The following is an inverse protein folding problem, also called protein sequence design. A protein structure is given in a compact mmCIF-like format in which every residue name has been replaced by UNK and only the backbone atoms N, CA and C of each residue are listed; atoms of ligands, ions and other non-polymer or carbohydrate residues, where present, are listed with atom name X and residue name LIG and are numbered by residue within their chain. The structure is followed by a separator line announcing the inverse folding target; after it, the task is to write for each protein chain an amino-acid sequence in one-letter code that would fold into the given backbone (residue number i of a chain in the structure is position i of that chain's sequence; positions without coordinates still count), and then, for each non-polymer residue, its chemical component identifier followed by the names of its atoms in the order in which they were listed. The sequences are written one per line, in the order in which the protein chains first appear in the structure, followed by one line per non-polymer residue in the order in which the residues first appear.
data_IF_163645577944
#
_entry.id   IF_163645577944
#
_cell.length_a   1.000
_cell.length_b   1.000
_cell.length_c   1.000
_cell.angle_alpha   90.00
_cell.angle_beta   90.00
_cell.angle_gamma   90.00
#
_symmetry.space_group_name_H-M   'P 1'
#
loop_
_entity.id
_entity.type
_entity.pdbx_description
1 polymer ?
#
# COMPACT_ATOMS: atom_id res chain seq x y z
N UNK A 1 19.18 9.73 -2.26
CA UNK A 1 19.20 8.07 -1.77
C UNK A 1 18.27 7.34 -2.74
N UNK A 2 18.32 6.51 -3.27
CA UNK A 2 17.86 5.48 -3.69
C UNK A 2 16.61 4.40 -2.47
N UNK A 3 15.11 4.72 -2.96
CA UNK A 3 14.33 4.38 -2.06
C UNK A 3 14.03 2.91 -2.54
N UNK A 4 13.87 2.25 -2.17
CA UNK A 4 13.33 0.49 -2.82
C UNK A 4 12.65 0.00 -1.58
N UNK A 5 11.08 -0.18 -2.21
CA UNK A 5 10.11 -1.06 -1.32
C UNK A 5 10.50 -2.61 -1.55
N UNK A 6 10.29 -3.26 -0.79
CA UNK A 6 10.43 -5.04 -0.85
C UNK A 6 8.95 -5.64 -0.45
N UNK A 7 8.81 -5.33 0.55
CA UNK A 7 6.94 -5.90 0.42
C UNK A 7 6.40 -4.61 1.74
N UNK A 8 5.15 -5.29 1.77
CA UNK A 8 4.48 -4.65 2.68
C UNK A 8 3.64 -5.60 3.26
N UNK A 9 3.44 -5.49 4.42
CA UNK A 9 3.31 -6.68 5.26
C UNK A 9 1.62 -5.99 5.62
N UNK A 10 0.50 -6.38 6.03
CA UNK A 10 -0.40 -6.09 6.87
C UNK A 10 0.19 -6.48 8.32
N UNK A 11 -0.49 -5.41 9.26
CA UNK A 11 -0.55 -6.28 10.63
C UNK A 11 -1.64 -6.77 11.22
N UNK A 12 -1.04 -7.73 12.22
CA UNK A 12 -2.12 -8.92 12.68
C UNK A 12 -3.09 -7.85 13.23
N UNK A 13 -4.58 -8.42 12.10
CA UNK A 13 -5.53 -7.99 12.37
C UNK A 13 -6.58 -8.63 13.41
N UNK A 14 -7.09 -8.36 14.20
CA UNK A 14 -7.67 -9.23 15.28
C UNK A 14 -8.76 -10.38 14.66
N UNK A 15 -8.81 -11.39 15.55
CA UNK A 15 -9.67 -12.85 15.27
C UNK A 15 -11.14 -12.84 14.77
N UNK A 16 -11.54 -11.77 14.37
CA UNK A 16 -12.62 -11.43 13.63
C UNK A 16 -12.76 -11.11 12.00
N UNK A 17 -11.16 -11.52 11.83
CA UNK A 17 -11.17 -11.84 9.88
C UNK A 17 -10.97 -12.82 9.74
N UNK A 18 -12.03 -13.82 9.40
CA UNK A 18 -12.11 -14.95 8.75
C UNK A 18 -10.90 -15.07 7.43
N UNK A 19 -9.91 -15.38 7.15
CA UNK A 19 -9.28 -15.68 6.33
C UNK A 19 -9.90 -16.56 4.76
N UNK A 20 -9.60 -16.13 3.50
CA UNK A 20 -8.78 -15.26 3.25
C UNK A 20 -9.44 -13.87 2.77
N UNK A 21 -8.78 -12.65 3.28
CA UNK A 21 -9.85 -11.13 3.34
C UNK A 21 -9.28 -10.96 1.49
N UNK A 22 -10.13 -9.96 1.26
CA UNK A 22 -10.10 -9.53 -0.28
C UNK A 22 -9.80 -7.18 0.00
N UNK A 23 -8.49 -7.20 -0.22
CA UNK A 23 -7.84 -5.77 0.15
C UNK A 23 -7.96 -4.96 -1.64
N UNK A 24 -8.51 -4.12 -1.23
CA UNK A 24 -7.60 -2.75 -2.07
C UNK A 24 -7.03 -1.65 -2.00
N UNK A 25 -6.68 -0.94 -2.84
CA UNK A 25 -6.59 0.64 -2.75
C UNK A 25 -5.25 0.66 -3.19
N UNK A 26 -4.45 1.76 -2.70
CA UNK A 26 -3.22 2.70 -3.52
C UNK A 26 -2.30 2.75 -2.42
N UNK A 27 -1.04 2.20 -2.71
CA UNK A 27 0.28 2.55 -2.15
C UNK A 27 0.60 3.64 -3.36
N UNK A 28 1.53 4.68 -2.90
CA UNK A 28 2.33 5.25 -4.21
C UNK A 28 3.20 5.94 -3.57
N UNK A 29 4.48 6.55 -4.27
CA UNK A 29 5.78 7.22 -3.51
C UNK A 29 5.57 8.25 -4.35
N UNK A 30 5.71 9.69 -3.84
CA UNK A 30 5.89 10.87 -4.95
C UNK A 30 7.36 11.63 -4.16
N UNK A 31 8.83 11.40 -5.30
CA UNK A 31 9.49 11.79 -5.17
C UNK A 31 9.54 13.72 -5.56
N UNK A 32 10.26 14.11 -4.63
CA UNK A 32 10.51 15.79 -5.13
C UNK A 32 11.28 15.84 -6.40
N UNK A 33 11.88 14.98 -7.12
CA UNK A 33 12.50 15.09 -8.63
C UNK A 33 11.50 15.34 -9.95
N UNK A 34 10.33 14.06 -9.55
CA UNK A 34 9.30 13.94 -10.39
C UNK A 34 8.26 14.11 -9.84
N UNK A 35 6.89 14.48 -9.16
CA UNK A 35 6.03 14.30 -8.17
C UNK A 35 4.65 14.00 -8.55
N UNK A 36 5.18 12.94 -9.54
CA UNK A 36 4.16 11.93 -10.03
C UNK A 36 4.13 10.57 -9.24
N UNK A 37 2.52 9.76 -8.74
CA UNK A 37 2.70 8.89 -8.65
C UNK A 37 3.26 7.44 -8.99
N UNK A 38 4.34 7.05 -8.17
CA UNK A 38 4.90 5.79 -8.03
C UNK A 38 4.60 4.85 -7.55
N UNK A 39 3.76 3.80 -8.49
CA UNK A 39 2.32 2.54 -7.40
C UNK A 39 3.11 1.81 -7.11
N UNK A 40 2.86 1.51 -6.22
CA UNK A 40 3.90 0.25 -5.20
C UNK A 40 2.68 -0.63 -4.84
N UNK A 41 1.69 -0.43 -5.13
CA UNK A 41 0.13 -1.11 -4.43
C UNK A 41 -0.27 -0.35 -5.85
N UNK A 42 -1.30 -1.24 -6.07
CA UNK A 42 -2.55 -0.08 -7.17
C UNK A 42 -3.87 -1.16 -7.44
N UNK A 43 -4.70 -1.67 -6.82
CA UNK A 43 -5.75 -2.52 -6.76
C UNK A 43 -7.29 -1.51 -6.52
N UNK A 44 -8.52 -1.73 -7.91
CA UNK A 44 -9.48 -1.18 -7.85
C UNK A 44 -10.76 -1.70 -6.71
N UNK A 45 -11.30 -1.10 -6.44
CA UNK A 45 -12.66 -1.90 -5.57
C UNK A 45 -13.44 -3.01 -6.37
N UNK A 46 -13.08 -2.88 -7.86
CA UNK A 46 -13.80 -3.72 -8.47
C UNK A 46 -12.83 -5.06 -8.59
N UNK A 47 -11.68 -5.18 -8.37
CA UNK A 47 -10.49 -5.92 -8.87
C UNK A 47 -9.79 -5.82 -7.63
N UNK A 48 -10.41 -6.39 -5.73
CA UNK A 48 -9.31 -6.60 -4.78
C UNK A 48 -8.49 -7.65 -5.07
N UNK A 49 -7.39 -7.85 -4.04
CA UNK A 49 -6.42 -8.86 -4.32
C UNK A 49 -7.26 -9.58 -2.92
N UNK A 50 -6.78 -11.13 -3.11
CA UNK A 50 -7.07 -11.78 -2.03
C UNK A 50 -5.87 -12.18 -1.24
N UNK A 51 -5.98 -12.04 0.10
CA UNK A 51 -4.47 -12.33 1.08
C UNK A 51 -5.13 -13.24 2.32
N UNK A 52 -3.94 -14.57 2.23
CA UNK A 52 -3.73 -15.20 3.29
C UNK A 52 -2.78 -14.51 4.66
N UNK A 53 -3.46 -15.07 5.91
CA UNK A 53 -2.91 -14.87 7.03
C UNK A 53 -1.19 -14.95 6.98
N UNK A 54 -0.59 -15.98 6.27
CA UNK A 54 0.16 -16.51 6.17
C UNK A 54 1.51 -16.65 4.66
N UNK A 55 2.25 -15.84 4.32
CA UNK A 55 2.28 -14.34 4.92
C UNK A 55 1.12 -13.50 4.56
N UNK A 56 0.99 -12.58 5.36
CA UNK A 56 0.20 -11.52 5.49
C UNK A 56 0.34 -10.27 4.41
N UNK A 57 1.16 -10.35 2.78
CA UNK A 57 1.57 -9.19 2.22
C UNK A 57 0.93 -9.15 1.51
N UNK A 58 0.83 -8.09 0.95
CA UNK A 58 0.42 -7.30 -0.55
C UNK A 58 1.32 -7.65 -1.84
N UNK A 59 1.11 -7.95 -2.59
CA UNK A 59 1.45 -8.25 -3.78
C UNK A 59 1.95 -6.71 -4.18
N UNK A 60 3.12 -6.61 -4.43
CA UNK A 60 4.07 -5.22 -5.29
C UNK A 60 3.79 -5.06 -6.81
N UNK A 61 3.90 -3.84 -6.96
CA UNK A 61 3.76 -3.44 -8.17
C UNK A 61 5.37 -3.36 -9.29
N UNK A 62 5.55 -3.76 -10.11
CA UNK A 62 7.23 -3.14 -10.36
C UNK A 62 6.92 -1.82 -10.55
N UNK A 63 8.30 -0.97 -9.55
CA UNK A 63 8.31 0.31 -9.74
C UNK A 63 8.76 0.34 -11.47
N UNK A 64 8.04 1.63 -11.58
CA UNK A 64 8.05 2.22 -13.03
C UNK A 64 9.02 3.06 -13.34
N UNK A 65 9.89 3.13 -12.20
CA UNK A 65 11.12 3.90 -12.05
C UNK A 65 11.96 4.34 -10.70
N UNK A 66 13.15 4.56 -10.76
CA UNK A 66 14.06 4.66 -9.86
C UNK A 66 12.90 6.14 -8.71
N UNK A 67 13.07 5.92 -7.16
CA UNK A 67 12.26 6.18 -6.08
C UNK A 67 13.52 7.45 -5.69
N UNK A 68 13.75 8.35 -6.17
CA UNK A 68 14.71 9.22 -5.52
C UNK A 68 14.54 10.42 -4.03
N UNK A 69 15.11 10.05 -3.00
CA UNK A 69 15.21 10.99 -1.69
C UNK A 69 16.18 11.60 -1.76
N UNK A 70 15.96 13.05 -2.82
CA UNK A 70 16.93 14.27 -2.17
C UNK A 70 16.67 14.39 -0.79
N UNK A 71 17.51 15.11 0.01
CA UNK A 71 17.26 15.85 0.81
C UNK A 71 16.21 15.11 2.26
N UNK A 72 16.21 14.02 2.09
CA UNK A 72 15.53 12.70 2.98
C UNK A 72 13.77 13.22 2.82
N UNK A 73 13.16 13.96 2.19
CA UNK A 73 12.11 14.33 1.53
C UNK A 73 11.32 13.09 0.61
N UNK A 74 10.38 12.59 1.13
CA UNK A 74 9.33 11.81 0.21
C UNK A 74 8.52 11.75 0.93
N UNK A 75 7.24 11.95 -0.45
CA UNK A 75 5.86 11.70 -0.18
C UNK A 75 5.03 10.41 0.00
N UNK A 76 4.60 9.42 0.79
CA UNK A 76 4.07 8.44 1.07
C UNK A 76 2.48 8.96 0.97
N UNK A 77 1.98 8.09 -0.12
CA UNK A 77 0.28 7.99 -0.51
C UNK A 77 0.14 6.84 -0.41
N UNK A 78 -0.88 6.50 0.78
CA UNK A 78 -1.13 5.17 1.28
C UNK A 78 -2.91 5.26 1.52
N UNK A 79 -4.12 4.57 1.03
CA UNK A 79 -5.01 4.27 1.01
C UNK A 79 -5.46 2.52 0.46
N UNK A 80 -5.47 1.95 1.72
CA UNK A 80 -5.65 0.63 1.56
C UNK A 80 -6.97 0.18 2.48
N UNK A 81 -7.57 -0.68 2.16
CA UNK A 81 -9.28 -0.80 2.32
C UNK A 81 -9.39 -2.35 2.44
N UNK A 82 -10.05 -2.85 3.33
CA UNK A 82 -10.21 -4.04 3.82
C UNK A 82 -12.01 -4.28 3.10
N UNK A 83 -11.99 -4.96 2.24
CA UNK A 83 -13.77 -6.16 2.30
C UNK A 83 -13.96 -6.80 3.02
N UNK A 84 -15.62 -6.56 3.64
CA UNK A 84 -15.61 -7.49 4.79
C UNK A 84 -17.49 -7.47 4.25
N UNK A 85 -17.55 -9.00 4.15
CA UNK A 85 -19.02 -9.52 3.62
C UNK A 85 -19.51 -8.53 2.75
N UNK A 86 -20.47 -7.85 2.52
CA UNK A 86 -21.57 -6.79 2.09
C UNK A 86 -20.84 -5.09 2.15
N UNK A 87 -19.68 -4.77 3.20
CA UNK A 87 -19.52 -4.20 3.21
C UNK A 87 -18.10 -4.10 3.09
N UNK A 88 -17.43 -2.55 3.42
CA UNK A 88 -16.33 -2.00 3.54
C UNK A 88 -16.00 -1.53 4.95
N UNK A 89 -14.65 -2.22 5.18
CA UNK A 89 -14.09 -1.60 6.33
C UNK A 89 -12.72 -1.20 6.09
N UNK A 90 -12.48 0.15 6.65
CA UNK A 90 -11.49 1.57 6.67
C UNK A 90 -11.21 1.65 7.93
N UNK A 91 -9.80 2.23 8.29
CA UNK A 91 -8.86 2.98 7.07
C UNK A 91 -7.47 3.18 7.92
N UNK A 92 -6.44 3.70 7.18
CA UNK A 92 -5.93 5.12 7.32
C UNK A 92 -5.40 5.63 6.29
N UNK A 93 -5.47 7.15 6.26
CA UNK A 93 -5.03 7.90 5.15
C UNK A 93 -3.92 8.19 5.76
N UNK A 94 -2.67 8.04 5.70
CA UNK A 94 -1.77 8.85 6.32
C UNK A 94 -0.47 9.01 5.35
N UNK A 95 -0.85 10.81 5.14
CA UNK A 95 0.40 11.38 4.47
C UNK A 95 1.46 11.70 5.84
N UNK A 96 2.73 10.64 5.68
CA UNK A 96 3.59 10.99 6.02
C UNK A 96 4.87 11.89 5.27
N UNK A 97 5.06 12.86 5.21
CA UNK A 97 6.07 13.97 5.36
C UNK A 97 7.15 13.26 5.88
N UNK A 98 8.38 12.40 5.47
CA UNK A 98 9.75 12.48 6.38
C UNK A 98 10.29 13.34 5.91
N UNK A 99 10.76 13.65 6.59
CA UNK A 99 11.98 15.09 6.52
C UNK A 99 12.95 14.84 6.27
#
# INVERSE_FOLDING_TARGET
MMLQIFFLRLSSFSVSYSCPISVYGVFAVRDVVEPLRNHVFNRSRDDPVTVDQDPFTLPLCSPCRGMYIPYELVLLEVDIWIKKGRGWVSRPKITFRIP
#
